data_IF_147627090401
#
_entry.id   IF_147627090401
#
_cell.length_a   1.000
_cell.length_b   1.000
_cell.length_c   1.000
_cell.angle_alpha   90.00
_cell.angle_beta   90.00
_cell.angle_gamma   90.00
#
_symmetry.space_group_name_H-M   'P 1'
#
loop_
_entity.id
_entity.type
_entity.pdbx_description
1 polymer ?
#
# COMPACT_ATOMS: atom_id res chain seq x y z
N UNK A 1 -12.76 -9.65 -1.70
CA UNK A 1 -13.24 -8.49 -0.94
C UNK A 1 -11.92 -8.12 -0.13
N UNK A 2 -11.68 -6.47 -0.02
CA UNK A 2 -10.79 -5.80 0.79
C UNK A 2 -10.93 -5.34 2.08
N UNK A 3 -12.21 -4.52 1.64
CA UNK A 3 -12.56 -4.40 2.98
C UNK A 3 -14.35 -4.77 3.54
N UNK A 4 -14.24 -6.38 4.28
CA UNK A 4 -15.37 -6.71 4.12
C UNK A 4 -16.22 -6.27 5.56
N UNK A 5 -16.59 -5.26 5.37
CA UNK A 5 -17.66 -3.86 6.21
C UNK A 5 -18.08 -2.99 5.73
N UNK A 6 -19.23 -2.56 6.05
CA UNK A 6 -19.81 -1.01 5.99
C UNK A 6 -19.77 0.07 6.43
N UNK A 7 -19.88 0.99 5.83
CA UNK A 7 -18.68 2.15 6.33
C UNK A 7 -19.34 2.54 7.24
N UNK A 8 -20.58 2.41 7.58
CA UNK A 8 -20.91 2.94 8.86
C UNK A 8 -20.49 2.17 10.19
N UNK A 9 -19.93 0.73 9.81
CA UNK A 9 -18.94 -0.05 11.08
C UNK A 9 -17.48 0.76 11.13
N UNK A 10 -16.80 1.20 10.39
CA UNK A 10 -15.65 1.36 9.91
C UNK A 10 -15.21 2.81 10.31
N UNK A 11 -16.42 3.81 10.36
CA UNK A 11 -16.76 5.20 10.50
C UNK A 11 -15.84 5.35 11.96
N UNK A 12 -15.52 6.52 12.17
CA UNK A 12 -15.09 6.46 13.58
C UNK A 12 -16.09 7.17 14.44
N UNK A 13 -15.97 7.46 15.44
CA UNK A 13 -16.71 7.49 17.12
C UNK A 13 -17.15 8.81 17.36
N UNK A 14 -15.77 9.12 16.82
CA UNK A 14 -16.00 10.73 17.39
C UNK A 14 -15.83 11.24 15.65
N UNK A 15 -16.85 11.74 15.03
CA UNK A 15 -16.00 12.14 13.78
C UNK A 15 -15.22 13.68 13.54
N UNK A 16 -13.90 13.95 13.30
CA UNK A 16 -13.38 15.41 13.41
C UNK A 16 -14.85 16.85 12.84
N UNK A 17 -15.01 17.27 13.27
CA UNK A 17 -15.85 18.77 13.49
C UNK A 17 -15.49 19.57 12.13
N UNK A 18 -16.03 19.76 11.26
CA UNK A 18 -15.73 20.28 9.79
C UNK A 18 -15.93 21.50 10.84
N UNK A 19 -14.69 22.55 10.57
CA UNK A 19 -14.47 23.86 10.72
C UNK A 19 -15.27 24.56 9.05
N UNK A 20 -15.95 25.51 9.93
CA UNK A 20 -16.21 26.81 9.25
C UNK A 20 -15.52 27.45 8.33
N UNK A 21 -14.45 27.15 8.12
CA UNK A 21 -12.87 28.07 7.62
C UNK A 21 -13.37 27.89 6.04
N UNK A 22 -13.03 28.57 5.37
CA UNK A 22 -13.46 28.73 3.85
C UNK A 22 -12.21 27.94 2.83
N UNK A 23 -11.06 26.81 4.05
CA UNK A 23 -10.33 25.87 3.62
C UNK A 23 -10.61 24.53 4.41
N UNK A 24 -10.92 23.32 3.82
CA UNK A 24 -11.12 22.61 4.86
C UNK A 24 -9.14 21.75 4.13
N UNK A 25 -8.51 21.40 5.33
CA UNK A 25 -7.42 20.53 5.21
C UNK A 25 -8.11 19.06 5.57
N UNK A 26 -7.71 17.99 4.48
CA UNK A 26 -8.59 17.16 4.15
C UNK A 26 -7.40 15.60 5.36
N UNK A 27 -6.31 15.86 5.13
CA UNK A 27 -5.48 15.29 6.28
C UNK A 27 -6.00 15.36 7.91
N UNK A 28 -6.92 15.93 8.31
CA UNK A 28 -7.33 16.30 9.57
C UNK A 28 -8.61 15.41 9.12
N UNK A 29 -9.25 14.94 8.38
CA UNK A 29 -10.28 13.96 8.27
C UNK A 29 -10.23 12.93 8.05
N UNK A 30 -9.84 11.94 9.01
CA UNK A 30 -9.01 10.11 8.16
C UNK A 30 -9.92 9.60 7.68
N UNK A 31 -10.35 8.32 6.83
CA UNK A 31 -10.88 8.12 5.61
C UNK A 31 -10.84 7.17 5.95
N UNK A 32 -12.55 6.71 6.20
CA UNK A 32 -13.01 5.32 6.59
C UNK A 32 -13.24 4.64 5.14
N UNK A 33 -12.95 3.39 4.99
CA UNK A 33 -12.74 2.29 4.19
C UNK A 33 -14.06 1.10 4.57
N UNK A 34 -14.91 0.99 3.82
CA UNK A 34 -15.69 0.35 3.61
C UNK A 34 -16.71 -0.02 2.51
N UNK A 35 -17.74 -0.93 2.37
CA UNK A 35 -18.94 -0.64 1.55
C UNK A 35 -19.92 -0.18 2.09
N UNK A 36 -20.51 1.13 1.18
CA UNK A 36 -20.91 1.95 1.36
C UNK A 36 -22.87 1.26 2.02
N UNK A 37 -23.24 1.79 2.65
CA UNK A 37 -24.49 1.00 3.40
C UNK A 37 -25.75 1.10 2.15
N UNK A 38 -25.78 1.76 1.44
CA UNK A 38 -26.77 1.60 0.39
C UNK A 38 -26.47 0.37 -0.81
N UNK A 39 -25.27 0.04 -0.75
CA UNK A 39 -24.85 -1.23 -1.37
C UNK A 39 -24.96 -2.46 -0.61
N UNK A 40 -25.43 -2.78 0.44
CA UNK A 40 -25.51 -3.58 1.60
C UNK A 40 -25.85 -4.99 1.00
N UNK A 41 -27.20 -4.30 -0.53
CA UNK A 41 -27.62 -5.69 -0.75
C UNK A 41 -26.65 -6.24 -1.77
N UNK A 42 -25.51 -5.57 -2.52
CA UNK A 42 -24.72 -6.31 -2.84
C UNK A 42 -23.32 -7.34 -2.06
N UNK A 43 -23.35 -6.44 -0.67
CA UNK A 43 -22.47 -6.96 0.21
C UNK A 43 -22.81 -8.25 0.94
N UNK A 44 -24.41 -8.34 1.09
CA UNK A 44 -24.99 -9.36 1.34
C UNK A 44 -24.59 -10.70 0.00
N UNK A 45 -24.99 -10.57 -1.10
CA UNK A 45 -24.88 -10.94 -1.79
C UNK A 45 -23.92 -11.62 -2.54
N UNK A 46 -22.45 -11.41 -2.10
CA UNK A 46 -21.08 -11.57 -2.16
C UNK A 46 -20.81 -12.45 -0.84
N UNK A 47 -21.47 -12.10 0.10
CA UNK A 47 -21.35 -13.33 1.36
C UNK A 47 -21.95 -14.34 1.40
N UNK A 48 -22.84 -14.50 0.46
CA UNK A 48 -24.40 -15.09 0.53
C UNK A 48 -23.30 -17.03 0.43
N UNK A 49 -22.48 -17.17 -0.50
CA UNK A 49 -22.12 -18.74 -0.99
C UNK A 49 -21.39 -19.25 0.32
N UNK A 50 -20.81 -18.13 1.40
CA UNK A 50 -19.72 -18.04 2.60
C UNK A 50 -20.22 -19.02 3.77
N UNK A 51 -20.08 -19.88 4.64
CA UNK A 51 -20.53 -20.39 5.81
C UNK A 51 -20.36 -19.55 6.59
N UNK A 52 -21.82 -19.37 7.83
CA UNK A 52 -22.05 -18.44 8.16
C UNK A 52 -20.59 -17.90 9.91
N UNK A 53 -20.00 -18.98 9.66
CA UNK A 53 -19.06 -18.75 10.38
C UNK A 53 -17.66 -18.04 10.21
N UNK A 54 -17.41 -18.41 8.84
CA UNK A 54 -16.76 -17.97 8.02
C UNK A 54 -16.77 -16.57 7.75
N UNK A 55 -18.31 -16.08 7.16
CA UNK A 55 -18.75 -14.66 7.02
C UNK A 55 -19.02 -13.75 8.62
N UNK A 56 -18.85 -14.49 9.78
CA UNK A 56 -18.74 -13.66 11.25
C UNK A 56 -17.42 -13.34 11.34
N UNK A 57 -16.65 -14.27 10.86
CA UNK A 57 -15.18 -14.03 10.96
C UNK A 57 -14.46 -12.90 9.83
N UNK A 58 -14.91 -13.04 8.72
CA UNK A 58 -14.72 -12.27 7.72
C UNK A 58 -15.04 -11.04 7.52
N UNK A 59 -16.39 -10.91 8.47
CA UNK A 59 -16.77 -9.07 8.61
C UNK A 59 -16.51 -8.39 9.69
N UNK A 60 -15.17 -9.32 10.96
CA UNK A 60 -14.52 -8.89 11.67
C UNK A 60 -14.06 -7.06 12.17
N UNK A 61 -14.14 -5.93 12.50
CA UNK A 61 -13.76 -4.69 13.19
C UNK A 61 -12.97 -4.83 13.64
N UNK A 62 -12.21 -4.01 13.83
CA UNK A 62 -11.25 -4.39 15.21
C UNK A 62 -11.11 -2.52 15.06
N UNK A 63 -12.09 -2.10 16.66
CA UNK A 63 -12.04 -0.59 16.84
C UNK A 63 -10.71 -0.08 16.90
N UNK A 64 -10.37 1.10 16.28
CA UNK A 64 -9.61 1.99 17.11
C UNK A 64 -9.53 1.99 18.24
N UNK A 65 -8.28 2.45 18.74
CA UNK A 65 -7.79 3.05 19.95
C UNK A 65 -8.48 4.41 20.33
N UNK A 66 -7.94 5.34 19.48
CA UNK A 66 -8.31 6.87 19.24
C UNK A 66 -10.01 6.84 18.00
N UNK A 67 -10.75 7.36 18.86
CA UNK A 67 -12.37 7.22 18.59
C UNK A 67 -12.52 8.07 17.55
N UNK A 68 -11.78 8.75 17.11
CA UNK A 68 -11.59 10.20 16.16
C UNK A 68 -10.93 9.34 14.93
N UNK A 69 -10.14 7.94 15.38
CA UNK A 69 -9.72 7.29 13.94
C UNK A 69 -10.92 6.23 13.60
N UNK A 70 -10.56 5.92 11.88
CA UNK A 70 -11.57 5.31 11.80
C UNK A 70 -11.53 3.59 12.30
N UNK A 71 -12.20 2.79 12.33
CA UNK A 71 -12.03 1.09 12.78
C UNK A 71 -11.69 0.49 11.34
N UNK A 72 -10.78 -0.63 11.59
CA UNK A 72 -9.87 -1.16 10.76
C UNK A 72 -10.53 -2.99 10.30
N UNK A 73 -10.73 -3.15 9.27
CA UNK A 73 -11.31 -4.47 8.78
C UNK A 73 -10.24 -5.36 8.89
N UNK A 74 -10.49 -6.54 9.82
CA UNK A 74 -9.09 -7.37 10.00
C UNK A 74 -8.26 -8.32 8.82
N UNK A 75 -9.72 -8.63 8.48
CA UNK A 75 -9.33 -9.68 7.33
C UNK A 75 -9.79 -9.23 5.79
N UNK A 76 -8.92 -9.83 4.71
CA UNK A 76 -9.22 -9.52 3.16
C UNK A 76 -9.16 -11.01 2.38
N UNK A 77 -9.78 -11.29 1.61
CA UNK A 77 -9.78 -12.52 0.98
C UNK A 77 -8.35 -12.35 -0.21
N UNK A 78 -8.08 -13.57 -0.76
CA UNK A 78 -6.51 -13.90 -1.23
C UNK A 78 -6.24 -13.23 -2.42
N UNK A 79 -7.35 -13.01 -3.07
CA UNK A 79 -7.25 -12.15 -4.10
C UNK A 79 -6.92 -10.68 -3.81
N UNK A 80 -7.36 -10.18 -2.62
CA UNK A 80 -7.27 -8.88 -2.92
C UNK A 80 -6.03 -9.10 -2.03
N UNK A 81 -5.42 -9.84 -1.11
CA UNK A 81 -3.90 -9.73 -0.40
C UNK A 81 -2.77 -9.92 -2.30
N UNK A 82 -3.39 -10.68 -2.81
CA UNK A 82 -2.70 -10.63 -4.01
C UNK A 82 -2.27 -8.93 -4.69
N UNK A 83 -3.77 -8.69 -5.22
CA UNK A 83 -3.78 -7.88 -5.70
C UNK A 83 -2.89 -6.18 -5.26
N UNK A 84 -3.05 -6.39 -3.75
CA UNK A 84 -2.48 -5.14 -2.82
C UNK A 84 -1.36 -5.45 -2.90
N UNK A 85 -0.30 -6.38 -3.34
CA UNK A 85 0.94 -6.67 -3.00
C UNK A 85 1.53 -6.19 -4.84
N UNK A 86 0.26 -6.82 -5.03
CA UNK A 86 1.08 -6.00 -6.42
C UNK A 86 0.89 -4.49 -6.84
N UNK A 87 0.05 -4.38 -6.26
CA UNK A 87 -0.52 -2.54 -6.30
C UNK A 87 1.05 -2.36 -5.66
N UNK A 88 1.14 -2.51 -4.65
CA UNK A 88 2.32 -1.73 -3.58
C UNK A 88 3.99 -2.26 -4.16
N UNK A 89 4.02 -3.21 -5.00
CA UNK A 89 5.33 -3.59 -5.78
C UNK A 89 5.34 -2.73 -6.58
N UNK A 90 4.36 -2.23 -7.60
CA UNK A 90 4.26 -1.03 -8.39
C UNK A 90 4.45 -0.32 -8.25
N UNK A 91 3.89 0.88 -7.30
CA UNK A 91 3.95 1.77 -6.39
C UNK A 91 5.46 2.20 -5.97
N UNK A 92 5.83 1.35 -5.51
CA UNK A 92 7.35 1.18 -5.06
C UNK A 92 8.46 1.41 -5.98
N UNK A 93 7.85 0.37 -7.64
CA UNK A 93 9.67 0.20 -7.76
C UNK A 93 9.14 0.59 -9.06
N UNK A 94 8.16 1.13 -10.15
CA UNK A 94 7.68 1.96 -11.23
C UNK A 94 7.50 3.40 -10.98
N UNK A 95 7.08 3.54 -9.90
CA UNK A 95 7.13 5.13 -9.72
C UNK A 95 8.55 5.40 -9.42
N UNK A 96 9.18 4.88 -8.42
CA UNK A 96 10.68 4.91 -8.14
C UNK A 96 11.69 5.23 -10.00
N UNK A 97 11.00 4.42 -10.96
CA UNK A 97 11.58 4.59 -12.04
C UNK A 97 11.12 5.99 -12.61
N UNK A 98 10.04 6.14 -12.89
CA UNK A 98 9.14 7.31 -13.29
C UNK A 98 10.02 8.48 -12.72
N UNK A 99 9.95 8.56 -11.16
CA UNK A 99 10.28 9.43 -10.48
C UNK A 99 12.27 9.78 -10.94
N UNK A 100 12.77 9.13 -11.51
CA UNK A 100 13.84 9.11 -11.51
C UNK A 100 14.40 9.59 -13.13
N UNK A 101 13.40 9.52 -14.28
CA UNK A 101 13.24 9.56 -15.60
C UNK A 101 12.89 11.06 -15.34
N UNK A 102 11.48 11.57 -14.55
CA UNK A 102 11.02 12.36 -14.60
C UNK A 102 12.33 13.65 -14.12
N UNK A 103 13.15 13.33 -13.14
CA UNK A 103 14.03 14.29 -12.72
C UNK A 103 14.09 14.74 -11.28
N UNK A 104 13.04 13.76 -10.52
CA UNK A 104 12.21 14.13 -9.03
C UNK A 104 13.26 13.23 -7.93
N UNK A 105 13.95 12.58 -8.95
CA UNK A 105 14.78 12.10 -7.90
C UNK A 105 15.90 11.64 -8.34
N UNK A 106 17.60 12.55 -7.79
CA UNK A 106 18.52 12.56 -8.56
C UNK A 106 19.48 11.46 -7.15
N UNK A 107 20.68 11.05 -7.59
CA UNK A 107 21.55 10.45 -7.34
C UNK A 107 21.70 11.39 -5.54
N UNK A 108 21.61 12.29 -5.10
CA UNK A 108 21.84 13.13 -3.94
C UNK A 108 21.21 12.61 -3.18
N UNK A 109 19.23 12.62 -3.50
CA UNK A 109 18.20 12.28 -2.98
C UNK A 109 18.71 10.93 -2.32
N UNK A 110 18.47 9.79 -3.46
CA UNK A 110 18.82 8.77 -3.52
C UNK A 110 19.93 8.27 -2.23
N UNK A 111 20.70 8.84 -1.58
CA UNK A 111 21.42 8.60 -0.44
C UNK A 111 20.67 8.23 0.52
N UNK A 112 19.33 8.49 1.43
CA UNK A 112 18.76 8.54 2.16
C UNK A 112 18.08 7.13 1.96
N UNK A 113 17.56 7.06 0.87
CA UNK A 113 17.11 5.34 0.77
C UNK A 113 18.39 4.37 0.80
N UNK A 114 19.31 4.84 0.16
CA UNK A 114 20.75 3.85 0.11
C UNK A 114 21.09 3.52 1.48
N UNK A 115 20.95 4.40 2.64
CA UNK A 115 21.85 4.14 3.62
C UNK A 115 20.54 3.50 5.06
N UNK A 116 19.43 3.48 4.33
CA UNK A 116 18.08 2.56 4.96
C UNK A 116 17.64 1.06 4.71
N UNK A 117 18.15 1.44 3.21
CA UNK A 117 18.56 0.52 2.59
C UNK A 117 20.01 -0.98 3.32
N UNK A 118 20.89 -0.22 3.57
CA UNK A 118 21.83 -0.54 3.94
C UNK A 118 21.87 -1.21 5.07
N UNK A 119 20.60 -0.44 5.73
CA UNK A 119 20.55 -0.98 7.53
C UNK A 119 19.42 -2.11 7.83
N UNK A 120 18.78 -2.62 5.88
CA UNK A 120 17.55 -2.99 6.23
C UNK A 120 17.97 -4.85 6.48
N UNK A 121 16.68 -5.54 6.69
CA UNK A 121 17.25 -7.21 6.86
C UNK A 121 17.55 -7.56 5.74
N UNK A 122 17.61 -7.19 4.59
CA UNK A 122 17.83 -7.95 3.54
C UNK A 122 19.23 -8.15 2.92
N UNK A 123 19.69 -9.33 3.14
CA UNK A 123 20.88 -9.60 2.60
C UNK A 123 21.33 -9.80 0.90
N UNK A 124 20.31 -9.78 0.41
CA UNK A 124 20.42 -9.33 -1.43
C UNK A 124 20.27 -8.19 -1.47
N UNK A 125 19.71 -7.65 -1.13
CA UNK A 125 19.71 -5.97 -1.57
C UNK A 125 20.97 -5.28 -1.10
N UNK A 126 21.33 -5.41 0.15
CA UNK A 126 22.65 -4.92 0.38
C UNK A 126 23.94 -5.17 -0.14
N UNK A 127 24.28 -6.44 -0.65
CA UNK A 127 25.10 -6.83 -1.73
C UNK A 127 24.99 -6.11 -2.88
N UNK A 128 23.80 -5.81 -3.43
CA UNK A 128 23.63 -5.51 -4.53
C UNK A 128 23.26 -3.82 -4.65
N UNK A 129 23.50 -2.95 -3.39
CA UNK A 129 23.11 -1.66 -3.52
C UNK A 129 24.16 -1.03 -4.57
N UNK A 130 25.70 -1.30 -4.33
CA UNK A 130 26.69 -0.94 -5.14
C UNK A 130 26.13 -0.50 -6.67
N UNK A 131 25.66 -2.16 -7.11
CA UNK A 131 25.08 -1.99 -8.21
C UNK A 131 24.00 -1.17 -8.38
N UNK A 132 23.52 -1.40 -7.55
CA UNK A 132 21.81 -0.56 -7.73
C UNK A 132 21.92 0.96 -8.27
N UNK A 133 22.79 1.34 -6.86
CA UNK A 133 22.88 2.76 -7.21
C UNK A 133 23.60 3.49 -8.71
N UNK A 134 24.62 2.79 -8.89
CA UNK A 134 25.24 2.69 -10.23
C UNK A 134 24.50 2.63 -11.57
N UNK A 135 23.93 1.84 -11.11
CA UNK A 135 22.64 1.23 -12.46
C UNK A 135 21.55 2.29 -12.56
N UNK A 136 21.18 2.39 -11.37
CA UNK A 136 19.37 3.41 -11.34
C UNK A 136 20.02 4.63 -11.85
N UNK A 137 21.11 5.55 -12.01
CA UNK A 137 21.10 6.45 -12.41
C UNK A 137 22.29 6.63 -13.75
N UNK A 138 22.27 5.14 -14.37
CA UNK A 138 23.14 5.50 -15.28
C UNK A 138 22.51 6.63 -16.85
N UNK A 139 23.45 6.65 -17.98
CA UNK A 139 22.94 7.41 -18.63
C UNK A 139 22.11 5.90 -19.57
N UNK A 140 22.27 4.89 -19.59
CA UNK A 140 22.18 3.66 -20.20
C UNK A 140 20.71 3.19 -19.52
N UNK A 141 19.95 3.54 -20.91
CA UNK A 141 18.10 3.04 -20.15
C UNK A 141 17.90 1.40 -19.95
N UNK A 142 18.69 1.04 -20.56
CA UNK A 142 19.02 -0.63 -20.56
C UNK A 142 19.08 -1.26 -18.31
N UNK A 143 20.42 -0.34 -18.42
CA UNK A 143 20.74 -0.68 -17.06
C UNK A 143 19.73 -0.13 -15.75
N UNK A 144 19.37 0.90 -15.83
CA UNK A 144 18.15 1.38 -14.95
C UNK A 144 17.26 0.10 -15.00
N UNK A 145 16.18 -0.57 -16.58
CA UNK A 145 15.63 -1.49 -16.91
C UNK A 145 15.95 -2.67 -16.24
N UNK A 146 17.08 -3.18 -15.89
CA UNK A 146 17.92 -4.17 -15.17
C UNK A 146 18.00 -4.33 -13.90
N UNK A 147 17.97 -3.58 -13.29
CA UNK A 147 18.03 -2.71 -11.84
C UNK A 147 16.87 -3.06 -11.38
N UNK A 148 15.89 -2.33 -12.17
CA UNK A 148 14.05 -2.04 -12.20
C UNK A 148 13.79 -3.53 -12.37
N UNK A 149 14.02 -4.73 -13.08
CA UNK A 149 13.26 -5.58 -13.13
C UNK A 149 14.26 -6.85 -12.55
N UNK A 150 15.21 -6.58 -11.92
CA UNK A 150 15.73 -7.51 -10.59
C UNK A 150 14.99 -7.28 -9.51
N UNK A 151 14.51 -6.17 -8.91
CA UNK A 151 13.96 -5.73 -8.16
C UNK A 151 12.25 -6.13 -8.18
N UNK A 152 11.63 -5.80 -9.13
CA UNK A 152 10.42 -6.37 -9.32
C UNK A 152 10.53 -8.25 -9.13
N UNK A 153 11.73 -8.93 -9.71
CA UNK A 153 11.77 -10.30 -9.73
C UNK A 153 12.29 -10.72 -8.40
N UNK A 154 13.05 -10.02 -7.53
CA UNK A 154 13.40 -9.85 -5.85
C UNK A 154 11.85 -10.27 -5.17
N UNK A 155 10.83 -9.10 -5.30
CA UNK A 155 9.70 -8.99 -5.07
C UNK A 155 8.65 -10.40 -5.16
N UNK A 156 8.24 -10.68 -6.05
CA UNK A 156 7.67 -11.90 -6.97
C UNK A 156 8.17 -13.28 -6.54
N UNK A 157 9.34 -13.19 -6.12
CA UNK A 157 9.97 -14.68 -6.32
C UNK A 157 9.85 -14.91 -4.90
N UNK A 158 9.95 -14.21 -3.96
CA UNK A 158 9.65 -13.62 -2.38
C UNK A 158 8.27 -13.97 -1.65
N UNK A 159 7.44 -14.25 -2.76
CA UNK A 159 6.29 -13.71 -2.23
C UNK A 159 5.83 -15.27 -1.26
N UNK A 160 5.14 -15.28 -0.50
CA UNK A 160 4.81 -16.81 0.48
C UNK A 160 3.30 -16.58 0.65
N UNK A 161 3.05 -17.89 0.90
CA UNK A 161 1.42 -18.07 1.67
C UNK A 161 1.43 -17.78 3.29
N UNK A 162 0.30 -17.17 3.62
CA UNK A 162 0.24 -17.59 5.05
C UNK A 162 -1.65 -18.64 5.45
N UNK A 163 -1.30 -19.15 5.92
CA UNK A 163 -2.70 -19.66 6.28
C UNK A 163 -2.85 -19.26 7.32
N UNK A 164 -4.84 -18.97 7.26
CA UNK A 164 -5.67 -18.46 8.55
C UNK A 164 -5.80 -19.63 8.86
N UNK A 165 -6.23 -20.45 9.54
CA UNK A 165 -6.55 -21.84 9.82
C UNK A 165 -8.16 -21.46 10.70
N UNK A 166 -8.77 -19.74 10.56
CA UNK A 166 -9.87 -19.70 11.54
C UNK A 166 -11.19 -19.89 10.18
N UNK A 167 -10.55 -19.81 9.10
CA UNK A 167 -11.58 -20.25 7.58
C UNK A 167 -11.62 -21.45 6.86
N UNK A 168 -12.87 -21.74 6.57
CA UNK A 168 -13.12 -23.33 6.25
C UNK A 168 -13.16 -23.04 4.66
N UNK A 169 -13.67 -21.33 3.83
CA UNK A 169 -13.61 -20.68 2.83
C UNK A 169 -12.07 -20.97 1.81
N UNK A 170 -11.33 -21.70 1.10
CA UNK A 170 -10.12 -21.32 0.59
C UNK A 170 -9.91 -20.15 0.58
N UNK A 171 -10.67 -19.77 -0.44
CA UNK A 171 -10.60 -18.15 -0.85
C UNK A 171 -10.02 -17.36 0.31
N UNK A 172 -10.14 -17.41 1.58
CA UNK A 172 -10.23 -16.53 2.89
C UNK A 172 -9.08 -17.31 3.53
N UNK A 173 -8.82 -18.33 3.87
CA UNK A 173 -8.06 -19.53 3.99
C UNK A 173 -6.33 -19.27 4.27
N UNK A 174 -5.88 -18.29 2.59
CA UNK A 174 -4.68 -17.97 2.51
C UNK A 174 -4.32 -16.20 2.21
N UNK A 175 -3.56 -15.90 2.63
CA UNK A 175 -3.57 -14.75 2.13
C UNK A 175 -1.79 -14.52 1.55
N UNK A 176 -1.53 -14.03 0.48
CA UNK A 176 0.11 -13.41 -0.16
C UNK A 176 0.26 -12.86 0.97
N UNK A 177 2.03 -12.64 1.42
CA UNK A 177 2.66 -12.04 1.76
C UNK A 177 4.07 -11.92 1.66
N UNK A 178 4.97 -10.81 2.00
CA UNK A 178 6.30 -11.08 1.70
C UNK A 178 6.91 -11.38 3.24
N UNK A 179 8.18 -11.81 2.95
CA UNK A 179 8.67 -12.34 4.39
C UNK A 179 9.20 -11.00 4.99
N UNK A 180 9.58 -10.40 5.93
CA UNK A 180 9.57 -9.18 6.98
C UNK A 180 11.40 -8.87 5.80
N UNK A 181 12.53 -9.27 5.74
CA UNK A 181 13.42 -9.06 5.00
C UNK A 181 13.10 -8.37 4.16
N UNK A 182 12.19 -9.04 3.37
CA UNK A 182 12.00 -8.48 1.92
C UNK A 182 10.85 -7.06 1.76
N UNK A 183 9.84 -7.19 2.92
CA UNK A 183 9.08 -6.23 3.25
C UNK A 183 9.39 -5.20 3.49
N UNK A 184 10.38 -5.00 4.14
CA UNK A 184 10.91 -3.79 4.91
C UNK A 184 11.64 -2.74 3.33
N UNK A 185 12.62 -3.54 2.34
CA UNK A 185 12.76 -3.31 1.20
C UNK A 185 11.73 -2.27 0.47
N UNK A 186 10.63 -3.20 0.45
CA UNK A 186 9.61 -2.50 -0.68
C UNK A 186 8.84 -1.10 -0.07
N UNK A 187 8.81 -1.35 1.68
CA UNK A 187 8.17 -0.26 2.60
C UNK A 187 9.52 1.11 2.40
N UNK A 188 10.71 0.93 2.18
CA UNK A 188 11.61 2.33 1.87
C UNK A 188 11.11 2.49 1.01
N UNK A 189 11.06 1.74 -0.33
CA UNK A 189 11.18 1.98 -1.36
C UNK A 189 9.48 3.15 -1.75
N UNK A 190 9.11 2.42 -1.13
CA UNK A 190 7.44 3.28 -1.19
C UNK A 190 7.84 4.32 -0.15
N UNK A 191 7.74 4.28 0.73
CA UNK A 191 7.88 5.75 1.75
C UNK A 191 9.15 6.85 1.02
N UNK A 192 9.92 6.32 0.23
CA UNK A 192 11.23 7.28 -0.59
C UNK A 192 10.03 8.05 -1.70
N UNK A 193 9.63 6.68 -2.14
CA UNK A 193 8.87 7.56 -4.01
C UNK A 193 7.43 8.64 -2.53
N UNK A 194 6.74 7.79 -2.36
CA UNK A 194 6.09 8.82 -1.04
C UNK A 194 6.20 10.36 -1.29
N UNK A 195 7.91 10.36 -0.30
CA UNK A 195 8.34 11.42 -0.11
C UNK A 195 8.95 12.55 -1.12
N UNK A 196 9.04 11.52 -2.09
CA UNK A 196 9.56 12.70 -3.33
C UNK A 196 8.88 12.64 -4.51
N UNK A 197 7.41 11.91 -4.60
CA UNK A 197 6.74 12.67 -5.68
C UNK A 197 5.46 13.10 -5.35
N UNK A 198 5.31 12.00 -3.89
CA UNK A 198 3.70 12.93 -3.61
C UNK A 198 3.67 14.19 -2.93
N UNK A 199 4.82 14.26 -2.19
CA UNK A 199 4.95 15.60 -1.22
C UNK A 199 5.65 16.65 -1.96
N UNK A 200 5.90 16.39 -3.56
CA UNK A 200 6.50 17.26 -4.17
C UNK A 200 5.73 18.34 -4.33
N UNK A 201 6.28 19.87 -4.10
CA UNK A 201 5.21 20.48 -4.46
C UNK A 201 5.04 21.14 -5.80
N UNK A 202 5.41 20.24 -6.69
CA UNK A 202 5.03 20.55 -8.48
C UNK A 202 4.00 19.60 -8.24
N UNK A 203 3.64 18.58 -7.86
CA UNK A 203 2.96 17.44 -8.42
C UNK A 203 1.40 17.91 -7.77
N UNK A 204 1.77 18.71 -6.27
CA UNK A 204 0.74 18.77 -5.30
C UNK A 204 0.16 20.27 -6.30
N UNK A 205 0.32 21.33 -7.18
CA UNK A 205 0.14 21.79 -8.29
C UNK A 205 -0.60 21.77 -9.35
N UNK A 206 -0.15 19.87 -9.84
CA UNK A 206 -1.04 19.38 -10.88
C UNK A 206 -2.24 18.80 -10.70
N UNK A 207 -2.33 18.92 -9.44
CA UNK A 207 -3.41 17.71 -8.20
C UNK A 207 -4.74 19.05 -8.31
N UNK A 208 -3.82 20.36 -7.76
CA UNK A 208 -4.66 21.49 -7.73
C UNK A 208 -5.80 21.91 -8.86
N UNK A 209 -4.80 21.36 -9.91
CA UNK A 209 -5.91 22.34 -11.50
C UNK A 209 -6.75 20.45 -11.31
N UNK A 210 -6.37 19.26 -11.28
CA UNK A 210 -7.66 18.50 -11.04
C UNK A 210 -8.79 18.89 -10.46
N UNK A 211 -8.83 19.10 -9.22
CA UNK A 211 -9.85 19.25 -8.49
C UNK A 211 -10.43 20.71 -8.55
N UNK A 212 -10.05 21.70 -9.08
CA UNK A 212 -11.17 22.45 -10.13
C UNK A 212 -11.59 22.19 -11.18
N UNK A 213 -12.84 21.78 -10.70
CA UNK A 213 -14.52 21.49 -11.50
C UNK A 213 -15.50 21.29 -10.35
#
# INVERSE_FOLDING_TARGET
MKYPALLSQTSPIEPAEMSEARHINLHHFPQSKGIFDDNNHFFEWVLAPLSEKDRRQFCTVQPNQDPKQPNKTQYKSLDCSIMELADDIAYGVHDLEDAIVGGMVTPQSWQNAEKLLAECQSDWVKQRLPEIREKLFSQHRYERKDVIGALVNHFITNVRWKALPEFDEPLLRYNAYLPESVACVLKILKDFVYQYVICDAKTQRVERKGNAF
#
